data_IF_237196563729
#
_entry.id   IF_237196563729
#
_cell.length_a   1.000
_cell.length_b   1.000
_cell.length_c   1.000
_cell.angle_alpha   90.00
_cell.angle_beta   90.00
_cell.angle_gamma   90.00
#
_symmetry.space_group_name_H-M   'P 1'
#
loop_
_entity.id
_entity.type
_entity.pdbx_description
1 polymer ?
#
# COMPACT_ATOMS: atom_id res chain seq x y z
N UNK A 1 -0.79 -50.33 -10.84
CA UNK A 1 -1.76 -49.51 -9.32
C UNK A 1 -3.08 -50.02 -9.14
N UNK A 2 -3.57 -50.51 -8.19
CA UNK A 2 -4.47 -51.55 -7.34
C UNK A 2 -5.80 -50.45 -7.73
N UNK A 3 -7.23 -50.80 -8.35
CA UNK A 3 -8.06 -50.30 -8.29
C UNK A 3 -8.26 -49.41 -6.80
N UNK A 4 -8.42 -50.32 -5.92
CA UNK A 4 -8.41 -49.31 -4.25
C UNK A 4 -7.32 -48.22 -4.33
N UNK A 5 -6.27 -48.37 -4.44
CA UNK A 5 -5.19 -47.36 -4.64
C UNK A 5 -5.61 -45.63 -5.76
N UNK A 6 -6.37 -46.48 -6.25
CA UNK A 6 -6.58 -45.39 -7.45
C UNK A 6 -7.92 -44.47 -6.61
N UNK A 7 -8.68 -45.20 -6.20
CA UNK A 7 -9.75 -44.61 -5.11
C UNK A 7 -9.57 -44.07 -4.26
N UNK A 8 -8.74 -44.33 -3.74
CA UNK A 8 -8.03 -43.59 -2.15
C UNK A 8 -7.31 -42.25 -2.30
N UNK A 9 -6.69 -42.33 -3.52
CA UNK A 9 -5.75 -40.75 -4.43
C UNK A 9 -7.10 -40.26 -4.44
N UNK A 10 -7.83 -40.52 -5.51
CA UNK A 10 -9.15 -39.43 -5.85
C UNK A 10 -10.18 -38.83 -4.82
N UNK A 11 -10.27 -39.67 -3.51
CA UNK A 11 -10.17 -39.76 -2.18
C UNK A 11 -10.00 -38.12 -1.93
N UNK A 12 -8.73 -38.19 -1.56
CA UNK A 12 -8.26 -37.54 -1.15
C UNK A 12 -7.70 -36.03 -1.46
N UNK A 13 -7.97 -36.14 -3.13
CA UNK A 13 -7.52 -35.01 -3.77
C UNK A 13 -8.84 -34.21 -3.71
N UNK A 14 -10.26 -35.29 -3.47
CA UNK A 14 -11.61 -34.12 -3.56
C UNK A 14 -11.49 -33.20 -2.26
N UNK A 15 -11.07 -33.87 -0.95
CA UNK A 15 -10.69 -33.71 0.44
C UNK A 15 -10.06 -31.71 0.40
N UNK A 16 -9.13 -32.08 -0.25
CA UNK A 16 -7.71 -30.96 -0.72
C UNK A 16 -8.56 -30.57 -1.38
N UNK A 17 -9.03 -30.13 -2.25
CA UNK A 17 -9.96 -29.40 -3.10
C UNK A 17 -10.89 -28.40 -2.48
N UNK A 18 -11.34 -29.37 -1.66
CA UNK A 18 -13.06 -28.72 -0.70
C UNK A 18 -12.24 -27.81 0.12
N UNK A 19 -10.66 -28.23 0.95
CA UNK A 19 -10.54 -27.66 1.65
C UNK A 19 -10.08 -25.98 1.09
N UNK A 20 -9.67 -25.82 0.26
CA UNK A 20 -8.80 -24.87 -0.99
C UNK A 20 -9.82 -23.48 -1.31
N UNK A 21 -11.24 -24.32 -1.27
CA UNK A 21 -12.58 -23.31 -2.13
C UNK A 21 -13.27 -22.85 -0.21
N UNK A 22 -12.88 -23.71 0.89
CA UNK A 22 -12.87 -23.05 2.58
C UNK A 22 -11.74 -21.50 3.38
N UNK A 23 -11.16 -21.40 1.91
CA UNK A 23 -9.80 -20.42 2.65
C UNK A 23 -9.85 -18.95 1.38
N UNK A 24 -11.10 -19.29 0.61
CA UNK A 24 -11.47 -17.78 0.13
C UNK A 24 -12.83 -17.39 0.68
N UNK A 25 -12.97 -17.70 2.03
CA UNK A 25 -14.81 -17.06 2.58
C UNK A 25 -14.03 -15.78 2.90
N UNK A 26 -13.96 -14.35 2.13
CA UNK A 26 -13.34 -12.94 2.28
C UNK A 26 -14.90 -12.57 2.95
N UNK A 27 -14.72 -13.08 4.43
CA UNK A 27 -15.84 -12.42 4.87
C UNK A 27 -15.66 -10.85 4.80
N UNK A 28 -17.21 -10.28 4.24
CA UNK A 28 -17.42 -8.93 4.19
C UNK A 28 -17.35 -8.18 5.46
N UNK A 29 -16.33 -8.07 6.23
CA UNK A 29 -16.13 -6.87 6.96
C UNK A 29 -16.38 -5.89 6.04
N UNK A 30 -17.56 -5.01 6.54
CA UNK A 30 -17.65 -3.60 6.62
C UNK A 30 -16.43 -2.50 6.35
N UNK A 31 -15.67 -3.16 6.27
CA UNK A 31 -14.13 -2.08 6.13
C UNK A 31 -14.53 -0.89 5.86
N UNK A 32 -14.49 0.02 7.12
CA UNK A 32 -14.05 1.04 6.56
C UNK A 32 -13.45 1.99 5.37
N UNK A 33 -14.31 2.29 4.49
CA UNK A 33 -13.14 3.01 3.20
C UNK A 33 -13.30 4.64 3.55
N UNK A 34 -11.97 5.18 3.80
CA UNK A 34 -11.64 6.31 3.56
C UNK A 34 -11.00 6.94 2.34
N UNK A 35 -11.45 8.15 2.70
CA UNK A 35 -10.62 8.82 1.09
C UNK A 35 -9.16 9.21 1.18
N UNK A 36 -8.81 9.86 0.69
CA UNK A 36 -6.99 9.65 0.49
C UNK A 36 -6.86 10.40 -0.57
N UNK A 37 -5.75 11.62 -0.15
CA UNK A 37 -5.22 12.58 -1.08
C UNK A 37 -3.84 12.63 -1.28
N UNK A 38 -3.10 12.17 -2.36
CA UNK A 38 -1.64 11.80 -2.40
C UNK A 38 -1.58 12.68 -3.88
N UNK A 39 -0.05 13.23 -3.54
CA UNK A 39 0.52 13.92 -4.68
C UNK A 39 1.05 13.03 -5.48
N UNK A 40 1.20 13.17 -6.93
CA UNK A 40 0.61 12.62 -8.47
C UNK A 40 2.33 11.76 -9.14
N UNK A 41 3.44 12.42 -8.01
CA UNK A 41 4.80 11.55 -8.42
C UNK A 41 5.02 10.75 -8.01
N UNK A 42 4.20 9.76 -7.92
CA UNK A 42 4.26 8.39 -8.04
C UNK A 42 4.26 7.22 -9.21
N UNK A 43 3.96 5.87 -8.39
CA UNK A 43 4.45 5.10 -7.46
C UNK A 43 5.95 5.00 -7.61
N UNK A 44 6.33 5.45 -6.53
CA UNK A 44 8.25 5.08 -5.71
C UNK A 44 8.16 3.62 -5.45
N UNK A 45 9.21 3.19 -5.20
CA UNK A 45 9.59 1.74 -4.91
C UNK A 45 9.51 2.28 -3.16
N UNK A 46 9.24 1.16 -1.96
CA UNK A 46 9.11 1.46 -1.16
C UNK A 46 10.45 1.18 -0.71
N UNK A 47 11.46 0.47 -1.06
CA UNK A 47 12.46 0.39 -0.86
C UNK A 47 13.20 1.21 -1.01
N UNK A 48 13.16 2.39 -2.12
CA UNK A 48 13.85 3.53 -2.27
C UNK A 48 13.81 4.46 -0.86
N UNK A 49 12.35 4.43 -0.61
CA UNK A 49 11.97 5.55 0.98
C UNK A 49 12.36 4.87 2.01
N UNK A 50 12.71 3.78 2.36
CA UNK A 50 13.40 2.76 3.44
C UNK A 50 14.57 2.99 3.80
N UNK A 51 15.13 3.42 2.27
CA UNK A 51 17.09 4.33 2.46
C UNK A 51 17.05 5.19 2.51
N UNK A 52 16.36 6.13 2.03
CA UNK A 52 16.24 7.48 2.27
C UNK A 52 15.90 7.86 3.37
N UNK A 53 15.16 7.30 4.53
CA UNK A 53 14.73 7.34 5.62
C UNK A 53 16.10 7.00 6.53
N UNK A 54 16.61 6.00 6.05
CA UNK A 54 18.01 5.81 7.18
C UNK A 54 19.46 6.45 6.56
N UNK A 55 19.16 7.36 5.68
CA UNK A 55 20.66 8.01 5.12
C UNK A 55 20.48 9.72 4.87
N UNK A 56 19.23 9.75 5.47
CA UNK A 56 18.98 11.78 4.51
C UNK A 56 18.63 12.36 6.01
N UNK A 57 19.28 13.27 6.49
CA UNK A 57 19.52 13.84 7.65
C UNK A 57 18.01 14.56 8.02
N UNK A 58 17.28 15.24 7.22
CA UNK A 58 16.11 15.54 7.55
C UNK A 58 14.42 14.13 7.94
N UNK A 59 15.11 13.20 8.18
CA UNK A 59 14.60 12.00 8.40
C UNK A 59 15.29 11.71 10.16
N UNK A 60 15.91 12.22 10.70
CA UNK A 60 16.33 12.59 12.18
C UNK A 60 15.58 12.07 13.07
N UNK A 61 15.58 11.52 13.59
CA UNK A 61 14.78 11.00 14.96
C UNK A 61 13.43 9.83 14.37
N UNK A 62 13.57 9.64 13.00
CA UNK A 62 12.85 8.03 12.84
C UNK A 62 12.40 7.39 13.52
N UNK A 63 11.39 6.24 14.14
CA UNK A 63 10.70 5.42 14.72
C UNK A 63 11.66 4.05 14.25
N UNK A 64 12.54 3.35 14.32
CA UNK A 64 13.67 2.09 14.11
C UNK A 64 11.84 1.10 13.49
N UNK A 65 11.24 1.08 14.46
CA UNK A 65 10.19 -0.29 14.75
C UNK A 65 9.03 0.24 13.22
N UNK A 66 8.63 1.18 12.99
CA UNK A 66 8.06 1.39 11.95
C UNK A 66 8.81 1.21 11.12
N UNK A 67 10.02 2.08 10.75
CA UNK A 67 11.03 1.65 9.65
C UNK A 67 11.28 -0.27 8.96
N UNK A 68 11.62 -0.95 10.30
CA UNK A 68 11.54 -2.39 10.42
C UNK A 68 10.15 -3.13 10.18
N UNK A 69 9.29 -2.36 10.27
CA UNK A 69 8.21 -2.88 9.48
C UNK A 69 7.89 -2.26 7.89
N UNK A 70 8.10 -1.84 7.53
CA UNK A 70 8.00 -0.91 5.96
C UNK A 70 8.67 -1.80 5.57
N UNK A 71 10.17 -2.19 6.20
CA UNK A 71 10.80 -3.19 5.27
C UNK A 71 10.31 -4.65 5.23
N UNK A 72 9.65 -5.01 6.21
CA UNK A 72 8.85 -6.09 6.23
C UNK A 72 7.88 -6.18 5.44
N UNK A 73 7.27 -5.51 4.60
CA UNK A 73 6.41 -5.08 3.70
C UNK A 73 6.80 -5.57 2.41
N UNK A 74 7.85 -5.70 1.91
CA UNK A 74 8.73 -6.63 0.76
C UNK A 74 8.21 -5.13 -0.19
N UNK A 75 8.23 -5.91 -1.44
CA UNK A 75 8.08 -4.89 -2.63
C UNK A 75 6.97 -4.11 -2.67
N UNK A 76 6.33 -3.23 -2.26
CA UNK A 76 5.41 -2.56 -2.39
C UNK A 76 5.94 -1.00 -2.94
N UNK A 77 5.01 -0.20 -2.90
CA UNK A 77 4.69 1.18 -3.50
C UNK A 77 4.39 1.93 -2.49
N UNK A 78 4.93 3.35 -2.63
CA UNK A 78 4.32 4.50 -1.89
C UNK A 78 4.04 5.56 -2.96
N UNK A 79 3.24 6.38 -2.40
CA UNK A 79 2.82 8.02 -2.65
C UNK A 79 3.34 8.79 -1.17
N UNK A 80 3.87 10.18 -2.08
CA UNK A 80 3.55 11.06 -0.13
C UNK A 80 2.23 11.83 -0.39
N UNK A 81 1.91 12.33 0.39
CA UNK A 81 0.80 13.00 0.67
C UNK A 81 1.06 14.42 1.50
N UNK A 82 -0.14 15.03 2.39
CA UNK A 82 0.08 16.03 3.10
C UNK A 82 0.31 15.46 4.48
N UNK A 83 1.61 15.66 5.13
CA UNK A 83 1.95 14.93 6.12
C UNK A 83 1.98 13.58 6.32
N UNK A 84 1.35 12.87 5.03
CA UNK A 84 1.61 11.11 5.34
C UNK A 84 2.24 10.42 4.19
N UNK A 85 2.54 9.58 4.28
CA UNK A 85 3.58 8.51 3.36
C UNK A 85 2.30 7.17 3.18
N UNK A 86 1.99 6.82 2.15
CA UNK A 86 0.73 6.34 1.78
C UNK A 86 1.48 5.13 1.08
N UNK A 87 1.53 3.97 1.56
CA UNK A 87 1.92 2.29 1.00
C UNK A 87 1.09 1.86 0.68
N UNK A 88 0.99 0.92 -0.45
CA UNK A 88 0.29 -0.24 -1.21
C UNK A 88 0.89 -0.97 -1.71
N UNK A 89 -0.19 -2.20 -2.68
CA UNK A 89 0.21 -2.98 -3.19
C UNK A 89 0.88 -2.45 -4.98
N UNK A 90 1.66 -3.21 -5.68
CA UNK A 90 2.20 -2.54 -6.89
C UNK A 90 0.91 -2.60 -7.76
N UNK A 91 0.16 -3.27 -7.72
CA UNK A 91 -1.49 -3.62 -8.15
C UNK A 91 -2.08 -2.68 -7.98
N UNK A 92 -2.04 -2.28 -6.98
CA UNK A 92 -3.17 -1.13 -6.41
C UNK A 92 -3.08 0.27 -6.65
N UNK A 93 -1.31 0.79 -6.42
CA UNK A 93 -0.97 1.68 -6.75
C UNK A 93 -1.20 1.74 -8.64
N UNK A 94 -1.16 0.62 -9.59
CA UNK A 94 -1.10 0.83 -10.86
C UNK A 94 -3.18 1.60 -11.21
N UNK A 95 -3.45 1.56 -10.36
CA UNK A 95 -4.72 1.85 -10.42
C UNK A 95 -4.64 3.82 -10.38
N UNK A 96 -3.88 4.08 -9.67
CA UNK A 96 -3.93 5.84 -9.86
C UNK A 96 -3.23 6.27 -11.34
N UNK A 97 -3.50 7.39 -12.24
CA UNK A 97 -2.81 7.27 -13.41
C UNK A 97 -1.46 8.56 -13.09
N UNK A 98 -0.94 8.64 -11.90
CA UNK A 98 0.28 9.12 -11.58
C UNK A 98 0.86 9.83 -12.75
N UNK A 99 1.06 11.19 -12.54
CA UNK A 99 1.43 12.18 -13.42
C UNK A 99 2.78 12.81 -13.17
N UNK A 100 3.70 13.20 -13.48
CA UNK A 100 5.24 13.64 -13.13
C UNK A 100 4.51 15.37 -14.27
N UNK A 101 4.47 16.33 -13.39
CA UNK A 101 4.16 17.88 -13.78
C UNK A 101 5.20 18.87 -13.14
N UNK A 102 5.55 19.48 -13.92
CA UNK A 102 6.87 20.74 -13.77
C UNK A 102 6.43 22.06 -12.62
N UNK A 103 5.08 22.64 -13.42
CA UNK A 103 4.33 23.86 -13.50
C UNK A 103 3.39 23.87 -12.28
N UNK A 104 2.87 23.09 -11.68
CA UNK A 104 1.99 22.88 -11.14
C UNK A 104 1.67 21.16 -9.66
N UNK A 105 1.17 21.68 -9.09
CA UNK A 105 1.40 20.31 -7.77
C UNK A 105 -0.63 19.57 -8.97
N UNK A 106 0.20 18.17 -8.99
CA UNK A 106 -1.41 17.50 -9.00
C UNK A 106 -1.33 16.44 -7.93
N UNK A 107 -2.54 16.54 -7.20
CA UNK A 107 -2.90 15.41 -6.56
C UNK A 107 -4.68 14.58 -7.00
N UNK A 108 -4.09 13.89 -6.47
CA UNK A 108 -4.90 12.57 -6.82
C UNK A 108 -5.88 11.98 -5.49
N UNK A 109 -6.84 12.10 -5.74
CA UNK A 109 -8.14 11.49 -4.87
C UNK A 109 -8.31 10.04 -5.18
N UNK A 110 -8.11 9.04 -3.81
CA UNK A 110 -8.63 7.83 -3.89
C UNK A 110 -9.60 7.28 -2.99
N UNK A 111 -10.77 5.96 -3.31
CA UNK A 111 -10.83 5.54 -2.19
C UNK A 111 -9.80 4.50 -1.81
N UNK A 112 -9.89 3.97 -0.05
CA UNK A 112 -9.25 2.59 0.26
C UNK A 112 -9.91 2.20 1.76
N UNK A 113 -9.09 1.27 1.58
CA UNK A 113 -9.07 0.63 3.34
C UNK A 113 -7.76 0.61 4.04
N UNK A 114 -7.51 1.55 4.82
CA UNK A 114 -6.29 1.61 5.70
C UNK A 114 -6.26 0.32 6.57
N UNK A 115 -5.07 -0.76 6.38
CA UNK A 115 -4.93 -2.00 6.96
C UNK A 115 -3.96 -1.23 8.38
N UNK A 116 -3.08 -0.29 8.30
CA UNK A 116 -2.67 -0.06 9.36
C UNK A 116 -2.03 1.19 9.78
N UNK A 117 -1.39 2.13 10.72
CA UNK A 117 -1.69 2.80 10.74
C UNK A 117 -0.41 3.30 11.47
N UNK A 118 1.29 3.66 11.12
CA UNK A 118 2.04 4.32 12.11
C UNK A 118 2.23 5.07 11.88
N UNK A 119 3.56 6.05 13.32
CA UNK A 119 4.03 7.37 12.76
C UNK A 119 5.75 7.05 12.40
N UNK A 120 5.98 7.67 11.83
CA UNK A 120 7.40 7.97 11.60
C UNK A 120 8.79 8.06 12.50
N UNK A 121 7.69 8.73 13.92
CA UNK A 121 8.92 8.64 14.85
C UNK A 121 8.47 10.37 14.90
N UNK A 122 9.64 11.12 15.65
CA UNK A 122 9.71 12.24 15.93
C UNK A 122 11.12 13.58 14.84
N UNK A 123 10.05 12.93 13.31
CA UNK A 123 10.84 13.47 12.06
C UNK A 123 9.79 14.79 11.76
N UNK A 124 10.66 15.84 10.82
CA UNK A 124 9.94 17.23 10.74
C UNK A 124 9.19 16.73 9.90
N UNK A 125 8.53 16.25 8.82
CA UNK A 125 7.67 15.52 7.84
C UNK A 125 8.00 14.62 6.94
N UNK A 126 7.73 13.55 6.39
CA UNK A 126 6.38 13.45 6.90
C UNK A 126 6.22 12.51 8.24
N UNK A 127 4.91 12.71 8.68
CA UNK A 127 4.84 11.64 10.05
C UNK A 127 4.04 10.71 10.41
N UNK A 128 3.19 10.63 9.46
CA UNK A 128 1.88 9.13 9.38
C UNK A 128 2.57 8.80 8.43
N UNK A 129 2.32 7.05 8.78
CA UNK A 129 2.83 6.11 7.63
C UNK A 129 2.00 5.42 7.41
N UNK A 130 0.87 5.22 6.27
CA UNK A 130 -0.29 4.20 6.28
C UNK A 130 -0.31 2.99 5.35
N UNK A 131 -0.54 1.91 5.56
CA UNK A 131 -0.39 0.74 4.92
C UNK A 131 -1.99 0.66 4.09
N UNK A 132 -2.35 0.39 3.11
CA UNK A 132 -4.04 0.36 2.55
C UNK A 132 -3.90 -0.28 1.31
N UNK A 133 -4.92 -1.11 1.42
CA UNK A 133 -5.60 -1.72 -0.09
C UNK A 133 -6.93 -1.13 -0.26
N UNK A 134 -7.70 -2.20 -1.26
CA UNK A 134 -8.68 -1.71 -1.95
C UNK A 134 -8.77 -0.54 -2.99
N UNK A 135 -7.84 -0.03 -3.53
CA UNK A 135 -7.52 1.42 -3.97
C UNK A 135 -8.35 1.76 -4.76
N UNK A 136 -9.42 2.66 -5.10
CA UNK A 136 -10.15 2.99 -6.35
C UNK A 136 -10.07 4.37 -6.61
N UNK A 137 -9.38 4.69 -7.42
CA UNK A 137 -9.41 5.69 -8.26
C UNK A 137 -10.82 7.09 -8.48
N UNK A 138 -10.95 8.23 -7.67
CA UNK A 138 -12.12 9.03 -7.82
C UNK A 138 -11.71 10.23 -8.80
N UNK A 139 -10.70 10.98 -8.64
CA UNK A 139 -10.15 11.82 -9.27
C UNK A 139 -9.20 12.48 -9.49
N UNK A 140 -8.63 13.51 -9.94
CA UNK A 140 -7.38 14.37 -9.60
C UNK A 140 -8.15 15.97 -9.71
N UNK A 141 -6.95 16.90 -8.52
CA UNK A 141 -7.14 18.39 -8.37
C UNK A 141 -5.73 18.75 -8.87
N UNK A 142 -5.94 20.08 -9.32
CA UNK A 142 -4.81 21.03 -9.36
C UNK A 142 -4.47 21.87 -9.05
N UNK A 143 -3.39 22.04 -7.79
CA UNK A 143 -2.46 22.60 -6.87
C UNK A 143 -2.38 23.90 -7.54
N UNK A 144 -2.99 25.35 -7.66
CA UNK A 144 -2.34 26.53 -7.67
C UNK A 144 -0.57 26.80 -7.30
N UNK A 145 0.31 26.78 -8.35
CA UNK A 145 1.51 27.37 -7.65
C UNK A 145 1.49 28.62 -7.34
N UNK A 146 1.29 29.61 -6.64
CA UNK A 146 1.25 30.62 -6.01
C UNK A 146 3.21 31.07 -5.48
N UNK A 147 3.47 31.01 -6.76
CA UNK A 147 5.25 31.77 -6.64
C UNK A 147 4.93 33.15 -6.07
N UNK A 148 5.56 33.27 -5.06
CA UNK A 148 6.01 34.45 -3.97
C UNK A 148 7.19 34.89 -4.40
#
# INVERSE_FOLDING_TARGET
>A
MDKKMIVSVAFLLLILAVALVSVFDESNSSESKVNLIVYSEGPKSLSELVNEIKTQDYYEGYDNETVAWMESLGNKKFYYGDGIIVIMSATDASKLPSLYVTDVELFEHFECNVLEKRSLGNVEYPKDVLYVKNVKYIGEEYGNFSGA
#
